data_IF_014846343686
#
_entry.id   IF_014846343686
#
_cell.length_a   1.000
_cell.length_b   1.000
_cell.length_c   1.000
_cell.angle_alpha   90.00
_cell.angle_beta   90.00
_cell.angle_gamma   90.00
#
_symmetry.space_group_name_H-M   'P 1'
#
loop_
_entity.id
_entity.type
_entity.pdbx_description
1 polymer ?
#
# COMPACT_ATOMS: atom_id res chain seq x y z
N UNK A 1 -26.89 -28.21 6.37
CA UNK A 1 -25.62 -27.51 5.71
C UNK A 1 -24.88 -26.89 6.92
N UNK A 2 -23.27 -27.35 6.70
CA UNK A 2 -22.01 -26.66 7.81
C UNK A 2 -21.83 -25.43 6.66
N UNK A 3 -22.46 -24.39 7.29
CA UNK A 3 -22.15 -23.04 7.08
C UNK A 3 -20.76 -23.37 7.08
N UNK A 4 -20.19 -22.95 5.72
CA UNK A 4 -18.63 -22.63 5.37
C UNK A 4 -17.87 -22.09 6.74
N UNK A 5 -16.96 -22.17 7.87
CA UNK A 5 -16.50 -21.28 8.49
C UNK A 5 -15.43 -20.30 7.94
N UNK A 6 -16.22 -19.25 7.67
CA UNK A 6 -15.35 -18.35 7.09
C UNK A 6 -13.79 -17.95 7.43
N UNK A 7 -12.79 -17.98 7.07
CA UNK A 7 -11.44 -17.83 7.33
C UNK A 7 -11.45 -16.50 8.47
N UNK A 8 -10.82 -17.03 9.78
CA UNK A 8 -11.19 -15.29 10.75
C UNK A 8 -10.38 -14.31 10.22
N UNK A 9 -8.99 -14.94 9.85
CA UNK A 9 -8.08 -13.64 9.38
C UNK A 9 -7.94 -13.86 7.58
N UNK A 10 -7.80 -12.70 7.25
CA UNK A 10 -7.31 -13.02 5.25
C UNK A 10 -6.53 -11.83 4.83
N UNK A 11 -5.42 -12.56 4.78
CA UNK A 11 -4.44 -11.61 4.17
C UNK A 11 -3.95 -12.43 2.97
N UNK A 12 -3.05 -12.03 2.15
CA UNK A 12 -2.61 -12.09 0.50
C UNK A 12 -4.03 -12.04 -0.21
N UNK A 13 -4.49 -11.64 -0.03
CA UNK A 13 -5.98 -11.54 -1.01
C UNK A 13 -6.49 -9.87 -0.50
N UNK A 14 -7.59 -9.50 -1.10
CA UNK A 14 -8.22 -7.97 -0.88
C UNK A 14 -8.96 -8.52 0.15
N UNK A 15 -9.52 -8.29 1.06
CA UNK A 15 -10.08 -8.16 2.50
C UNK A 15 -11.40 -7.71 1.83
N UNK A 16 -12.47 -8.44 2.47
CA UNK A 16 -13.70 -7.63 1.90
C UNK A 16 -14.96 -7.86 3.47
N UNK A 17 -16.06 -7.57 3.43
CA UNK A 17 -17.15 -7.89 4.43
C UNK A 17 -16.34 -7.52 6.00
N UNK A 18 -16.83 -8.26 6.59
CA UNK A 18 -16.56 -8.48 8.20
C UNK A 18 -14.95 -8.86 8.70
N UNK A 19 -14.03 -9.20 7.31
CA UNK A 19 -12.97 -9.31 7.71
C UNK A 19 -12.35 -7.91 7.33
N UNK A 20 -13.07 -6.85 7.09
CA UNK A 20 -12.45 -5.73 7.49
C UNK A 20 -12.99 -4.73 8.15
N UNK A 21 -11.72 -4.11 9.28
CA UNK A 21 -11.55 -3.81 10.05
C UNK A 21 -11.60 -2.22 10.02
N UNK A 22 -12.08 -1.65 10.72
CA UNK A 22 -12.06 -0.02 11.36
C UNK A 22 -12.12 1.05 9.81
N UNK A 23 -11.28 1.80 9.86
CA UNK A 23 -11.12 2.62 8.49
C UNK A 23 -12.95 3.46 8.02
N UNK A 24 -13.63 3.41 8.79
CA UNK A 24 -14.90 4.54 9.10
C UNK A 24 -14.95 5.95 7.95
N UNK A 25 -13.48 6.91 8.91
CA UNK A 25 -13.27 7.93 8.53
C UNK A 25 -12.76 7.94 7.01
N UNK A 26 -11.97 7.38 6.60
CA UNK A 26 -11.53 7.29 5.71
C UNK A 26 -12.40 6.53 4.81
N UNK A 27 -13.07 5.52 4.85
CA UNK A 27 -14.61 5.23 3.92
C UNK A 27 -15.58 6.03 3.36
N UNK A 28 -15.92 7.08 4.73
CA UNK A 28 -16.85 8.32 5.00
C UNK A 28 -16.36 9.55 3.72
N UNK A 29 -15.10 9.55 3.92
CA UNK A 29 -14.20 10.71 3.24
C UNK A 29 -14.19 10.09 1.74
N UNK A 30 -13.59 8.87 1.38
CA UNK A 30 -13.47 8.46 -0.08
C UNK A 30 -14.86 8.50 -0.73
N UNK A 31 -15.86 7.76 0.17
CA UNK A 31 -17.34 8.03 -0.71
C UNK A 31 -17.71 9.08 -0.97
N UNK A 32 -17.39 10.29 -0.25
CA UNK A 32 -18.07 11.31 -0.54
C UNK A 32 -17.68 11.82 -2.06
N UNK A 33 -15.95 11.80 -1.65
CA UNK A 33 -15.08 12.59 -3.01
C UNK A 33 -15.68 11.62 -3.88
N UNK A 34 -16.10 10.34 -4.00
CA UNK A 34 -16.40 9.52 -5.22
C UNK A 34 -17.67 9.73 -5.63
N UNK A 35 -18.70 10.23 -4.89
CA UNK A 35 -20.17 10.70 -4.89
C UNK A 35 -20.07 12.30 -5.73
N UNK A 36 -19.36 12.85 -5.14
CA UNK A 36 -19.46 14.54 -5.63
C UNK A 36 -18.37 14.68 -6.19
N UNK A 37 -17.60 13.43 -7.44
CA UNK A 37 -16.67 13.85 -8.27
C UNK A 37 -15.24 14.77 -7.92
N UNK A 38 -14.90 14.30 -6.67
CA UNK A 38 -13.90 15.06 -5.98
C UNK A 38 -12.63 14.13 -6.65
N UNK A 39 -11.32 14.43 -7.05
CA UNK A 39 -10.30 13.84 -7.34
C UNK A 39 -9.36 13.74 -5.90
N UNK A 40 -9.03 12.64 -5.62
CA UNK A 40 -8.38 11.82 -4.78
C UNK A 40 -7.02 10.97 -4.85
N UNK A 41 -6.08 11.52 -3.80
CA UNK A 41 -4.48 11.31 -3.97
C UNK A 41 -5.04 10.79 -2.53
N UNK A 42 -4.63 9.20 -2.97
CA UNK A 42 -4.07 8.18 -1.58
C UNK A 42 -2.80 7.90 -1.14
N UNK A 43 -2.26 8.15 -0.60
CA UNK A 43 -0.69 7.51 -0.52
C UNK A 43 -1.02 6.90 1.22
N UNK A 44 -0.20 5.38 1.17
CA UNK A 44 0.23 4.40 1.85
C UNK A 44 1.21 3.40 1.70
N UNK A 45 2.07 3.13 2.82
CA UNK A 45 2.89 2.04 2.54
C UNK A 45 1.81 1.17 2.12
N UNK A 46 2.84 -0.16 1.58
CA UNK A 46 2.87 -1.36 1.40
C UNK A 46 1.90 -1.77 2.74
N UNK A 47 0.74 -3.01 2.23
CA UNK A 47 0.48 -3.62 3.34
C UNK A 47 -0.37 -3.09 4.18
N UNK A 48 -0.63 -2.06 4.07
CA UNK A 48 -1.77 -0.90 4.78
C UNK A 48 -3.13 -1.52 4.91
N UNK A 49 -3.55 -1.77 3.75
CA UNK A 49 -4.96 -2.45 3.26
C UNK A 49 -5.58 -0.80 1.80
N UNK A 50 -5.11 -0.15 1.36
CA UNK A 50 -5.20 0.85 0.43
C UNK A 50 -5.91 0.37 -0.33
N UNK A 51 -5.84 -0.78 -1.13
CA UNK A 51 -6.34 -1.44 -2.52
C UNK A 51 -7.82 -2.04 -1.51
N UNK A 52 -7.97 -2.46 -0.39
CA UNK A 52 -8.97 -3.28 -0.07
C UNK A 52 -10.13 -2.26 0.70
N UNK A 53 -9.70 -0.56 1.00
CA UNK A 53 -10.41 0.35 1.46
C UNK A 53 -11.12 0.98 -0.11
N UNK A 54 -10.23 1.32 -0.98
CA UNK A 54 -10.94 1.19 -2.75
C UNK A 54 -12.23 0.69 -2.81
N UNK A 55 -11.32 -0.52 -2.85
CA UNK A 55 -12.42 -1.19 -3.63
C UNK A 55 -13.43 -1.76 -2.36
N UNK A 56 -13.87 -1.42 -1.28
CA UNK A 56 -14.75 -1.24 -0.78
C UNK A 56 -15.64 0.43 -1.00
N UNK A 57 -15.28 1.24 -0.37
CA UNK A 57 -15.91 2.46 -1.59
C UNK A 57 -16.32 2.14 -2.74
N UNK A 58 -15.65 1.57 -3.54
CA UNK A 58 -15.91 1.54 -5.12
C UNK A 58 -17.07 0.94 -5.18
N UNK A 59 -17.76 -0.73 -4.61
CA UNK A 59 -18.65 -1.45 -3.93
C UNK A 59 -19.56 -0.65 -3.25
N UNK A 60 -19.77 -0.03 -2.81
CA UNK A 60 -20.32 1.31 -1.89
C UNK A 60 -21.15 2.46 -2.56
N UNK A 61 -20.76 3.23 -3.69
CA UNK A 61 -20.86 3.87 -4.94
C UNK A 61 -21.31 3.44 -5.72
N UNK A 62 -20.93 2.35 -6.50
CA UNK A 62 -21.10 1.67 -7.67
C UNK A 62 -22.52 1.35 -7.83
N UNK A 63 -22.90 2.45 -9.45
CA UNK A 63 -24.41 1.90 -9.61
C UNK A 63 -24.75 2.62 -11.38
N UNK A 64 -26.14 2.76 -11.66
CA UNK A 64 -26.18 3.31 -13.53
C UNK A 64 -25.98 4.21 -13.04
N UNK A 65 -25.57 5.44 -12.21
CA UNK A 65 -25.20 6.95 -12.19
C UNK A 65 -23.49 6.92 -11.47
N UNK A 66 -23.10 5.80 -10.91
CA UNK A 66 -21.14 5.96 -10.73
C UNK A 66 -20.69 4.63 -11.11
N UNK A 67 -19.79 5.03 -12.62
CA UNK A 67 -19.01 4.31 -12.88
C UNK A 67 -17.89 3.73 -12.34
N UNK A 68 -17.57 2.75 -12.17
CA UNK A 68 -16.27 2.12 -11.79
C UNK A 68 -15.02 1.89 -12.65
N UNK A 69 -14.15 2.92 -12.88
CA UNK A 69 -12.79 2.22 -13.95
C UNK A 69 -11.56 1.88 -13.05
N UNK A 70 -11.33 0.59 -13.29
CA UNK A 70 -9.93 0.39 -12.03
C UNK A 70 -8.77 0.09 -13.05
N UNK A 71 -7.84 0.25 -12.91
CA UNK A 71 -6.59 0.17 -13.29
C UNK A 71 -5.16 -0.12 -12.11
N UNK A 72 -4.62 -1.10 -12.66
CA UNK A 72 -3.53 -1.21 -12.36
C UNK A 72 -2.17 -0.75 -12.90
N UNK A 73 -1.51 0.22 -12.53
CA UNK A 73 -0.52 0.87 -13.42
C UNK A 73 1.38 0.07 -12.82
N UNK A 74 0.84 -0.66 -11.76
CA UNK A 74 2.42 -1.64 -11.86
C UNK A 74 2.93 -2.98 -13.25
N UNK A 75 1.96 -3.14 -13.71
CA UNK A 75 1.99 -3.68 -15.18
C UNK A 75 2.68 -3.12 -16.03
N UNK A 76 2.33 -1.40 -16.27
CA UNK A 76 3.08 -0.41 -17.10
C UNK A 76 4.26 -0.31 -17.12
N UNK A 77 4.82 -0.29 -18.64
CA UNK A 77 6.42 0.26 -18.55
C UNK A 77 6.49 1.20 -19.58
N UNK A 78 5.31 2.13 -20.16
CA UNK A 78 5.33 2.79 -21.43
C UNK A 78 3.97 3.40 -21.38
N UNK A 79 3.93 4.99 -21.81
CA UNK A 79 2.72 5.65 -21.84
C UNK A 79 1.47 4.50 -22.83
N UNK A 80 2.04 4.19 -23.70
CA UNK A 80 1.94 2.93 -24.06
C UNK A 80 0.67 1.77 -23.74
N UNK A 81 1.36 1.37 -22.70
CA UNK A 81 1.02 0.04 -21.69
C UNK A 81 -0.43 1.08 -21.05
N UNK A 82 -0.37 2.20 -20.33
CA UNK A 82 -0.96 2.56 -19.72
C UNK A 82 -2.08 3.09 -20.37
N UNK A 83 -2.11 3.83 -21.57
CA UNK A 83 -3.08 4.40 -22.31
C UNK A 83 -4.21 3.16 -23.06
N UNK A 84 -3.85 2.18 -22.90
CA UNK A 84 -4.12 0.98 -23.33
C UNK A 84 -5.04 -0.01 -21.93
N UNK A 85 -4.45 0.02 -21.15
CA UNK A 85 -4.90 -0.12 -19.71
C UNK A 85 -6.19 0.62 -19.49
N UNK A 86 -5.98 2.24 -19.23
CA UNK A 86 -6.96 3.00 -18.99
C UNK A 86 -8.12 3.03 -19.92
N UNK A 87 -7.78 2.91 -21.27
CA UNK A 87 -9.48 2.59 -22.16
C UNK A 87 -10.01 1.77 -21.94
N UNK A 88 -9.14 0.35 -21.67
CA UNK A 88 -9.70 -0.82 -21.40
C UNK A 88 -10.30 -0.89 -20.30
N UNK A 89 -9.73 -0.24 -19.21
CA UNK A 89 -10.59 -0.08 -18.26
C UNK A 89 -12.20 1.03 -17.82
N UNK A 90 -12.16 2.01 -18.83
CA UNK A 90 -13.13 2.82 -18.98
C UNK A 90 -14.00 2.47 -19.69
N UNK A 91 -13.69 1.21 -20.95
CA UNK A 91 -14.69 0.77 -21.96
C UNK A 91 -15.05 -0.47 -20.56
N UNK A 92 -14.61 -1.29 -20.11
CA UNK A 92 -15.55 -2.37 -19.35
C UNK A 92 -16.22 -1.80 -18.24
N UNK A 93 -15.72 -1.03 -17.52
CA UNK A 93 -16.91 0.05 -16.57
C UNK A 93 -18.03 0.20 -17.01
N UNK A 94 -18.24 0.86 -18.19
CA UNK A 94 -19.30 1.37 -18.96
C UNK A 94 -20.34 0.38 -20.02
N UNK A 95 -19.75 -1.09 -20.39
CA UNK A 95 -20.33 -1.92 -20.78
C UNK A 95 -20.78 -2.95 -20.15
N UNK A 96 -21.65 -3.87 -20.40
CA UNK A 96 -22.16 -5.11 -20.08
C UNK A 96 -21.25 -5.88 -20.49
N UNK A 97 -20.62 -6.04 -21.40
CA UNK A 97 -19.33 -7.09 -21.88
C UNK A 97 -17.86 -6.62 -20.95
N UNK A 98 -17.23 -7.41 -20.14
CA UNK A 98 -16.32 -7.47 -19.18
C UNK A 98 -15.33 -8.15 -19.80
N UNK A 99 -15.21 -8.49 -21.40
CA UNK A 99 -14.36 -9.16 -22.07
C UNK A 99 -14.00 -8.46 -22.48
N UNK A 100 -14.40 -7.01 -22.90
CA UNK A 100 -13.91 -6.36 -23.96
C UNK A 100 -12.74 -6.02 -23.58
N UNK A 101 -11.41 -5.58 -24.66
CA UNK A 101 -10.39 -4.50 -24.70
C UNK A 101 -10.32 -3.99 -25.92
N UNK A 102 -9.57 -2.58 -25.49
CA UNK A 102 -9.62 -1.57 -26.02
C UNK A 102 -7.93 -1.39 -26.78
N UNK A 103 -7.68 -1.38 -27.94
CA UNK A 103 -6.41 -1.11 -28.60
C UNK A 103 -6.50 0.30 -28.96
N UNK A 104 -5.36 1.13 -28.41
CA UNK A 104 -5.66 2.54 -29.13
C UNK A 104 -5.63 2.45 -30.49
N UNK A 105 -4.41 1.85 -31.23
CA UNK A 105 -4.42 1.74 -32.34
C UNK A 105 -4.06 2.85 -32.58
N UNK A 106 -4.64 3.44 -34.03
CA UNK A 106 -4.00 5.07 -34.34
C UNK A 106 -4.60 6.51 -33.99
N UNK A 107 -5.04 6.38 -32.42
CA UNK A 107 -5.48 6.96 -31.63
C UNK A 107 -4.74 7.87 -31.21
N UNK A 108 -4.63 9.18 -30.94
CA UNK A 108 -3.54 9.96 -29.68
C UNK A 108 -3.92 9.38 -28.83
N UNK A 109 -2.61 10.31 -27.84
CA UNK A 109 -3.18 9.46 -26.22
C UNK A 109 -4.06 10.62 -25.92
N UNK A 110 -4.39 12.05 -26.42
CA UNK A 110 -5.33 12.65 -25.83
C UNK A 110 -6.69 12.68 -26.20
N UNK A 111 -6.65 12.06 -27.27
CA UNK A 111 -8.02 11.07 -27.79
C UNK A 111 -8.35 10.31 -26.72
N UNK A 112 -7.74 9.59 -26.25
CA UNK A 112 -8.40 7.96 -25.83
C UNK A 112 -8.23 8.96 -24.41
N UNK A 113 -7.57 9.72 -23.74
CA UNK A 113 -7.90 9.93 -22.65
C UNK A 113 -8.70 10.99 -21.78
N UNK A 114 -9.92 11.73 -23.34
CA UNK A 114 -11.24 11.90 -23.34
C UNK A 114 -12.05 10.74 -23.25
N UNK A 115 -11.58 9.48 -23.60
CA UNK A 115 -13.13 8.85 -23.64
C UNK A 115 -13.63 8.54 -22.16
N UNK A 116 -13.32 8.56 -21.21
CA UNK A 116 -14.27 8.67 -20.02
C UNK A 116 -14.95 9.80 -20.32
N UNK A 117 -14.56 11.27 -20.70
CA UNK A 117 -15.73 12.24 -20.39
C UNK A 117 -16.98 11.90 -21.33
N UNK A 118 -16.77 10.91 -22.65
CA UNK A 118 -17.27 11.36 -23.76
C UNK A 118 -18.21 10.09 -23.01
N UNK A 119 -17.79 9.15 -22.63
CA UNK A 119 -19.11 7.96 -22.49
C UNK A 119 -19.84 8.78 -21.73
N UNK A 120 -19.35 9.15 -20.26
CA UNK A 120 -19.99 9.75 -19.27
C UNK A 120 -21.05 10.68 -19.40
N UNK A 121 -20.46 11.43 -20.50
CA UNK A 121 -21.80 12.06 -20.92
C UNK A 121 -22.78 11.85 -21.58
N UNK A 122 -22.32 10.96 -22.70
CA UNK A 122 -23.46 10.26 -23.58
C UNK A 122 -24.64 9.22 -22.66
N UNK A 123 -23.49 8.63 -21.57
CA UNK A 123 -24.72 7.64 -21.01
C UNK A 123 -25.61 8.38 -19.58
N UNK A 124 -25.22 9.66 -19.72
CA UNK A 124 -25.47 10.22 -18.66
C UNK A 124 -25.00 10.00 -16.62
N UNK A 125 -23.67 9.43 -17.03
CA UNK A 125 -23.33 8.78 -15.75
C UNK A 125 -22.00 9.64 -15.15
N UNK A 126 -21.71 9.53 -13.93
CA UNK A 126 -19.95 10.20 -13.75
C UNK A 126 -19.09 8.78 -13.58
N UNK A 127 -18.15 9.14 -14.34
CA UNK A 127 -16.87 8.05 -13.75
C UNK A 127 -15.56 7.98 -12.93
N UNK A 128 -15.82 7.37 -11.88
CA UNK A 128 -14.46 7.22 -11.25
C UNK A 128 -13.47 6.29 -11.76
N UNK A 129 -12.23 7.34 -12.59
CA UNK A 129 -11.39 6.28 -12.32
C UNK A 129 -9.82 5.98 -11.38
N UNK A 130 -10.01 4.51 -10.55
CA UNK A 130 -9.31 4.47 -9.68
C UNK A 130 -8.01 3.41 -10.11
N UNK A 131 -6.56 4.20 -10.01
CA UNK A 131 -5.47 3.62 -10.82
C UNK A 131 -4.58 3.42 -9.43
N UNK A 132 -4.24 2.08 -9.05
CA UNK A 132 -3.55 1.85 -8.03
C UNK A 132 -2.07 1.41 -8.79
N UNK A 133 -0.66 1.62 -7.83
CA UNK A 133 0.41 2.11 -8.30
C UNK A 133 0.66 3.30 -8.86
N UNK A 134 0.10 4.77 -8.95
CA UNK A 134 0.23 5.67 -10.12
C UNK A 134 1.38 6.06 -10.09
N UNK A 135 2.42 5.68 -9.04
CA UNK A 135 3.54 6.36 -8.98
C UNK A 135 4.64 5.59 -10.10
N UNK A 136 4.10 4.63 -10.75
CA UNK A 136 4.98 4.09 -11.93
C UNK A 136 5.04 4.90 -12.88
N UNK A 137 3.62 5.56 -13.36
CA UNK A 137 4.33 6.41 -14.59
C UNK A 137 5.22 7.78 -14.57
N UNK A 138 5.88 7.77 -13.34
CA UNK A 138 7.30 8.43 -13.00
C UNK A 138 8.29 7.57 -13.52
N UNK A 139 8.60 6.16 -13.61
CA UNK A 139 9.40 5.78 -14.43
C UNK A 139 9.41 5.52 -15.69
N UNK A 140 8.62 6.01 -16.33
CA UNK A 140 8.38 6.32 -17.91
C UNK A 140 9.54 7.06 -18.47
N UNK A 141 9.63 6.54 -19.73
CA UNK A 141 10.41 7.58 -20.59
C UNK A 141 9.54 8.72 -21.04
N UNK A 142 10.18 10.04 -20.38
CA UNK A 142 9.64 11.15 -20.70
C UNK A 142 8.71 11.65 -19.87
N UNK A 143 8.37 10.50 -18.72
CA UNK A 143 7.63 10.86 -17.65
C UNK A 143 6.73 12.18 -17.36
N UNK A 144 7.44 13.32 -16.89
CA UNK A 144 7.03 14.86 -17.31
C UNK A 144 6.22 15.04 -18.34
N UNK A 145 6.75 14.56 -19.44
CA UNK A 145 5.69 15.19 -20.59
C UNK A 145 4.63 14.01 -20.82
N UNK A 146 4.50 13.22 -20.50
CA UNK A 146 3.45 12.23 -20.35
C UNK A 146 2.42 12.67 -19.02
N UNK A 147 3.24 13.09 -17.80
CA UNK A 147 2.19 13.81 -16.71
C UNK A 147 1.38 15.42 -17.30
N UNK A 148 2.12 15.82 -18.18
CA UNK A 148 1.71 17.18 -18.74
C UNK A 148 0.28 16.74 -19.31
N UNK A 149 0.69 15.92 -20.06
CA UNK A 149 -0.58 15.19 -21.18
C UNK A 149 -1.81 14.89 -20.22
N UNK A 150 -1.62 13.85 -19.38
CA UNK A 150 -3.11 13.22 -18.62
C UNK A 150 -3.33 14.84 -17.75
N UNK A 151 -2.79 15.96 -16.55
CA UNK A 151 -3.13 16.79 -16.47
C UNK A 151 -3.96 17.97 -17.05
N UNK A 152 -3.32 17.97 -18.61
CA UNK A 152 -4.33 18.83 -19.38
C UNK A 152 -5.45 18.36 -20.03
N UNK A 153 -5.30 17.22 -20.04
CA UNK A 153 -6.86 16.21 -20.24
C UNK A 153 -7.66 16.22 -19.10
N UNK A 154 -7.11 15.83 -17.53
CA UNK A 154 -8.08 15.09 -16.97
C UNK A 154 -8.61 16.93 -16.05
N UNK A 155 -7.82 17.93 -15.85
CA UNK A 155 -8.76 19.50 -15.29
C UNK A 155 -9.73 19.77 -16.39
N UNK A 156 -9.75 19.30 -17.31
CA UNK A 156 -11.59 19.81 -18.33
C UNK A 156 -12.41 19.00 -17.85
N UNK A 157 -12.20 17.80 -17.39
CA UNK A 157 -13.35 17.13 -17.51
C UNK A 157 -14.06 17.31 -15.78
N UNK A 158 -15.29 17.02 -16.72
CA UNK A 158 -16.71 17.13 -15.27
C UNK A 158 -17.61 16.13 -15.37
N UNK A 159 -17.23 15.22 -15.93
CA UNK A 159 -18.51 13.90 -15.46
C UNK A 159 -17.60 13.06 -15.33
N UNK A 160 -16.02 13.34 -14.64
CA UNK A 160 -15.05 11.67 -14.38
C UNK A 160 -14.77 12.41 -13.42
N UNK A 161 -14.17 11.89 -12.34
CA UNK A 161 -12.65 12.06 -11.18
C UNK A 161 -12.04 10.58 -10.84
N UNK A 162 -10.71 10.70 -10.32
CA UNK A 162 -9.75 10.29 -10.77
C UNK A 162 -9.21 9.94 -9.12
N UNK A 163 -9.27 8.81 -8.57
CA UNK A 163 -8.69 8.06 -7.39
C UNK A 163 -7.45 7.65 -7.58
N UNK A 164 -6.01 8.68 -7.39
CA UNK A 164 -4.65 8.18 -7.41
C UNK A 164 -4.27 7.57 -6.43
N UNK A 165 -3.99 6.56 -6.32
CA UNK A 165 -2.84 5.93 -5.30
C UNK A 165 -1.52 5.52 -5.31
N UNK A 166 -0.88 4.81 -4.42
CA UNK A 166 0.11 4.38 -4.54
C UNK A 166 1.37 3.77 -2.85
N UNK A 167 2.14 3.42 -3.24
CA UNK A 167 2.38 3.11 -1.98
C UNK A 167 4.00 3.57 -1.76
N UNK A 168 4.79 3.89 -2.86
CA UNK A 168 6.35 4.96 -2.88
C UNK A 168 5.86 6.10 -2.31
N UNK A 169 5.73 6.12 -1.15
CA UNK A 169 5.67 8.06 -0.31
C UNK A 169 6.09 9.08 -1.36
N UNK A 170 7.35 8.52 -1.35
CA UNK A 170 8.57 9.97 -1.52
C UNK A 170 8.13 10.15 -3.01
N UNK A 171 7.76 9.15 -4.06
CA UNK A 171 7.15 9.30 -5.28
C UNK A 171 6.42 10.13 -5.46
N UNK A 172 4.97 9.68 -4.79
CA UNK A 172 3.68 10.27 -4.72
C UNK A 172 3.85 11.96 -4.28
N UNK A 173 4.26 11.94 -3.08
CA UNK A 173 4.58 13.57 -2.36
C UNK A 173 5.55 14.61 -3.56
N UNK A 174 6.21 13.65 -4.08
CA UNK A 174 6.88 14.27 -5.26
C UNK A 174 6.15 14.69 -6.10
N UNK A 175 5.53 14.21 -6.99
CA UNK A 175 4.22 14.39 -7.98
C UNK A 175 3.12 15.15 -7.79
N UNK A 176 2.60 15.13 -6.37
CA UNK A 176 1.63 15.88 -6.09
C UNK A 176 1.84 17.20 -5.18
N UNK A 177 2.91 17.06 -4.06
CA UNK A 177 3.04 18.55 -3.22
C UNK A 177 4.15 19.10 -3.82
N UNK A 178 5.56 18.66 -4.79
CA UNK A 178 6.43 19.23 -5.36
C UNK A 178 5.40 20.59 -6.81
N UNK A 179 5.49 21.86 -6.68
CA UNK A 179 5.10 22.79 -7.31
C UNK A 179 5.35 22.55 -9.06
N UNK A 180 6.81 22.14 -8.77
CA UNK A 180 7.20 22.02 -9.85
C UNK A 180 6.86 20.80 -10.70
N UNK A 181 5.74 20.11 -10.40
CA UNK A 181 5.36 18.55 -11.40
C UNK A 181 3.46 18.92 -11.40
N UNK A 182 3.41 18.61 -12.36
CA UNK A 182 2.06 18.98 -13.11
C UNK A 182 0.92 18.61 -12.35
N UNK A 183 0.73 17.75 -11.39
CA UNK A 183 -0.25 17.63 -10.46
C UNK A 183 -0.48 17.70 -9.22
N UNK A 184 0.55 19.10 -9.11
CA UNK A 184 0.58 19.77 -8.34
C UNK A 184 -1.02 20.38 -7.64
N UNK A 185 -1.15 19.65 -6.44
CA UNK A 185 -2.97 20.06 -6.09
C UNK A 185 -3.94 19.87 -7.01
N UNK A 186 -3.96 18.41 -7.42
CA UNK A 186 -4.57 17.69 -8.24
C UNK A 186 -6.07 17.27 -7.42
N UNK A 187 -5.89 17.37 -6.50
CA UNK A 187 -7.55 16.74 -5.61
C UNK A 187 -7.26 16.98 -4.15
N UNK A 188 -8.21 16.03 -3.34
CA UNK A 188 -8.13 16.00 -1.93
C UNK A 188 -6.86 14.90 -1.82
N UNK A 189 -5.80 15.37 -0.59
CA UNK A 189 -4.77 14.43 -0.56
C UNK A 189 -4.96 13.98 0.67
N UNK A 190 -4.53 12.75 1.31
CA UNK A 190 -4.36 11.88 2.35
C UNK A 190 -3.87 10.78 2.48
N UNK A 191 -3.29 10.70 3.56
CA UNK A 191 -2.63 9.42 4.26
C UNK A 191 -3.51 8.40 4.80
N UNK A 192 -3.38 7.29 4.43
CA UNK A 192 -3.95 6.16 4.62
C UNK A 192 -3.00 5.87 6.12
N UNK A 193 -3.48 6.13 7.06
CA UNK A 193 -2.14 5.93 8.70
C UNK A 193 -3.23 4.51 9.05
N UNK A 194 -2.27 3.86 10.04
CA UNK A 194 -2.25 2.77 10.43
C UNK A 194 -3.56 2.73 11.25
N UNK A 195 -4.21 1.66 10.97
CA UNK A 195 -5.62 1.54 12.62
C UNK A 195 -4.88 1.42 13.93
N UNK A 196 -5.45 1.77 14.51
CA UNK A 196 -5.67 1.88 15.99
C UNK A 196 -5.14 0.41 16.99
N UNK A 197 -4.20 0.58 17.58
CA UNK A 197 -3.82 -0.92 18.59
C UNK A 197 -5.41 -1.14 19.18
N UNK A 198 -5.76 -0.27 20.00
CA UNK A 198 -7.01 -0.37 19.94
C UNK A 198 -8.26 -1.18 19.30
N UNK A 199 -8.18 -0.46 17.98
CA UNK A 199 -9.28 -1.33 17.14
C UNK A 199 -8.87 -3.02 16.83
N UNK A 200 -7.06 -2.72 16.46
CA UNK A 200 -6.88 -4.04 16.30
C UNK A 200 -7.06 -5.10 17.11
N UNK A 201 -6.84 -4.97 18.75
CA UNK A 201 -6.71 -5.93 19.66
C UNK A 201 -8.28 -6.32 19.63
N UNK A 202 -9.32 -5.36 19.59
CA UNK A 202 -10.94 -5.57 20.08
C UNK A 202 -10.95 -6.50 18.64
N UNK A 203 -10.96 -6.44 17.26
CA UNK A 203 -10.64 -7.17 15.81
C UNK A 203 -10.02 -8.34 16.46
N UNK A 204 -8.95 -8.38 16.78
CA UNK A 204 -8.52 -10.03 16.90
C UNK A 204 -9.33 -10.53 17.93
N UNK A 205 -9.28 -10.22 18.93
CA UNK A 205 -10.31 -10.92 19.97
C UNK A 205 -11.21 -11.71 19.65
N UNK A 206 -12.20 -10.37 18.97
CA UNK A 206 -13.90 -11.17 18.34
C UNK A 206 -13.47 -11.96 17.17
N UNK A 207 -12.55 -11.85 16.58
CA UNK A 207 -12.42 -12.85 15.65
C UNK A 207 -11.86 -14.73 16.25
N UNK A 208 -10.82 -14.25 17.25
CA UNK A 208 -10.56 -15.52 18.02
C UNK A 208 -12.15 -16.02 18.72
N UNK A 209 -13.16 -15.30 19.57
CA UNK A 209 -14.28 -15.83 19.69
C UNK A 209 -15.25 -16.30 18.60
N UNK A 210 -14.93 -15.86 17.78
CA UNK A 210 -16.43 -16.06 16.82
C UNK A 210 -15.94 -17.23 16.28
N UNK A 211 -14.54 -18.00 16.49
CA UNK A 211 -14.30 -19.10 16.07
C UNK A 211 -14.17 -20.36 17.63
N UNK A 212 -14.56 -20.00 18.73
CA UNK A 212 -14.70 -21.02 20.04
C UNK A 212 -13.16 -20.83 20.15
N UNK A 213 -11.86 -19.90 20.26
CA UNK A 213 -10.83 -19.86 20.57
C UNK A 213 -10.79 -18.63 21.51
N UNK A 214 -9.69 -18.37 22.33
CA UNK A 214 -9.67 -17.22 23.01
C UNK A 214 -8.35 -16.50 22.74
N UNK A 215 -7.79 -14.81 23.13
CA UNK A 215 -6.90 -14.55 22.89
C UNK A 215 -6.75 -13.72 24.05
N UNK A 216 -5.56 -13.22 24.19
CA UNK A 216 -5.98 -12.47 25.95
C UNK A 216 -5.80 -10.76 24.83
N UNK A 217 -5.67 -9.69 25.01
CA UNK A 217 -5.82 -8.72 24.84
C UNK A 217 -4.34 -8.54 25.15
N UNK A 218 -3.55 -8.94 25.70
CA UNK A 218 -1.84 -8.16 25.88
C UNK A 218 -1.14 -9.29 25.02
N UNK A 219 -1.81 -10.72 24.72
CA UNK A 219 -1.30 -11.34 23.44
C UNK A 219 -1.66 -10.52 22.19
N UNK A 220 -2.78 -9.80 21.75
CA UNK A 220 -3.53 -9.55 20.78
C UNK A 220 -2.29 -8.19 20.44
N UNK A 221 -2.28 -7.50 21.93
CA UNK A 221 -1.23 -5.80 21.50
C UNK A 221 0.10 -6.27 21.30
N UNK A 222 0.86 -7.47 22.02
CA UNK A 222 1.51 -7.72 21.36
C UNK A 222 2.02 -8.00 20.03
N UNK A 223 0.96 -8.86 19.49
CA UNK A 223 0.58 -8.99 17.91
C UNK A 223 0.82 -7.66 17.00
N UNK A 224 -0.10 -6.14 17.63
CA UNK A 224 -0.05 -5.23 17.15
C UNK A 224 1.67 -4.68 16.87
N UNK A 225 2.53 -4.79 18.18
CA UNK A 225 3.53 -3.94 18.36
C UNK A 225 4.34 -4.63 17.70
N UNK A 226 4.29 -6.28 17.53
CA UNK A 226 5.72 -7.13 16.61
C UNK A 226 5.35 -6.61 14.87
N UNK A 227 4.41 -6.41 14.59
CA UNK A 227 3.81 -6.02 12.81
C UNK A 227 4.17 -4.59 12.94
N UNK A 228 4.61 -3.90 14.20
CA UNK A 228 4.13 -2.57 14.07
C UNK A 228 2.56 -2.09 13.05
N UNK A 229 1.62 -2.73 13.47
CA UNK A 229 -0.08 -2.64 12.89
C UNK A 229 0.04 -2.29 11.27
N UNK A 230 0.72 -3.15 10.55
CA UNK A 230 1.08 -3.32 9.21
C UNK A 230 -0.31 -4.43 8.48
N UNK A 231 -1.37 -4.02 8.21
CA UNK A 231 -3.17 -4.67 8.32
C UNK A 231 -2.34 -5.93 7.73
N UNK A 232 -2.04 -6.05 6.60
CA UNK A 232 -1.37 -7.27 6.39
C UNK A 232 -0.64 -8.55 7.04
N UNK A 233 0.19 -7.75 7.99
CA UNK A 233 0.95 -8.44 8.87
C UNK A 233 0.30 -9.03 10.49
N UNK A 234 -0.95 -8.19 10.76
CA UNK A 234 -1.53 -8.29 11.91
C UNK A 234 -2.41 -9.65 11.68
N UNK A 235 -2.96 -9.34 10.39
CA UNK A 235 -3.91 -10.60 10.10
C UNK A 235 -3.00 -12.43 9.74
N UNK A 236 -2.09 -11.86 8.95
CA UNK A 236 -0.95 -13.14 9.25
C UNK A 236 -0.58 -13.63 10.23
N UNK A 237 -0.06 -12.69 11.28
CA UNK A 237 0.62 -13.16 12.49
C UNK A 237 -0.64 -13.64 13.01
N UNK A 238 -1.52 -13.40 13.50
CA UNK A 238 -3.28 -13.79 14.48
C UNK A 238 -3.54 -14.84 13.61
N UNK A 239 -3.49 -14.80 12.54
CA UNK A 239 -3.89 -16.62 11.63
C UNK A 239 -2.96 -17.75 11.87
N UNK A 240 -1.54 -17.22 12.29
CA UNK A 240 -0.46 -18.03 12.55
C UNK A 240 -0.65 -18.50 14.00
N UNK A 241 -1.11 -17.33 14.52
CA UNK A 241 -1.38 -17.94 16.45
C UNK A 241 -2.53 -19.04 16.16
N UNK A 242 -3.58 -18.50 15.60
CA UNK A 242 -5.04 -19.04 16.26
C UNK A 242 -4.65 -20.39 14.85
N UNK A 243 -4.12 -20.55 14.45
CA UNK A 243 -4.24 -22.32 13.97
C UNK A 243 -3.61 -22.77 14.84
N UNK A 244 -2.64 -22.34 15.57
CA UNK A 244 -2.30 -23.35 16.81
C UNK A 244 -2.47 -23.58 18.05
N UNK A 245 -3.43 -22.42 18.50
CA UNK A 245 -5.06 -22.99 19.63
C UNK A 245 -5.54 -24.01 19.10
N UNK A 246 -6.19 -24.86 20.05
CA UNK A 246 -7.01 -25.57 19.66
C UNK A 246 -8.72 -24.97 20.19
N UNK A 247 -9.45 -25.83 19.82
CA UNK A 247 -10.84 -25.33 19.92
C UNK A 247 -11.21 -25.27 21.80
N UNK A 248 -11.84 -24.62 21.80
CA UNK A 248 -11.99 -23.94 23.22
C UNK A 248 -10.99 -23.37 23.99
N UNK A 249 -9.53 -23.21 24.03
CA UNK A 249 -8.27 -23.01 24.93
C UNK A 249 -7.94 -21.77 23.78
N UNK A 250 -7.65 -21.28 25.01
CA UNK A 250 -6.84 -19.73 25.15
C UNK A 250 -5.22 -19.76 24.36
N UNK A 251 -4.85 -19.04 23.38
CA UNK A 251 -3.67 -18.65 23.40
C UNK A 251 -2.60 -18.46 24.21
N UNK A 252 -1.34 -18.97 24.10
CA UNK A 252 -0.42 -18.83 25.04
C UNK A 252 1.04 -17.53 23.93
N UNK A 253 1.61 -17.22 24.80
CA UNK A 253 2.82 -17.04 24.78
C UNK A 253 3.87 -17.97 23.57
N UNK A 254 3.97 -18.70 24.24
CA UNK A 254 4.28 -19.74 23.11
C UNK A 254 3.85 -19.83 21.60
N UNK A 255 2.60 -19.79 22.01
CA UNK A 255 2.25 -19.55 20.40
C UNK A 255 2.16 -18.62 19.49
N UNK A 256 2.61 -17.28 20.00
CA UNK A 256 2.54 -16.05 19.88
C UNK A 256 4.25 -16.36 19.32
N UNK A 257 5.19 -16.86 19.76
CA UNK A 257 6.46 -16.67 19.55
C UNK A 257 6.44 -17.98 18.41
N UNK A 258 6.11 -18.82 18.60
CA UNK A 258 5.84 -20.11 17.16
C UNK A 258 4.99 -19.21 15.66
N UNK A 259 3.86 -18.62 16.01
CA UNK A 259 3.56 -17.66 14.93
C UNK A 259 4.51 -16.30 14.39
N UNK A 260 5.59 -15.85 15.45
CA UNK A 260 6.25 -15.07 14.84
C UNK A 260 7.56 -15.71 14.00
N UNK A 261 7.51 -16.61 13.88
CA UNK A 261 8.40 -17.46 13.67
C UNK A 261 8.09 -18.12 12.36
N UNK A 262 6.86 -18.33 12.36
CA UNK A 262 6.14 -18.97 11.05
C UNK A 262 6.23 -17.87 9.93
N UNK A 263 5.75 -16.28 10.30
CA UNK A 263 5.41 -15.11 10.04
C UNK A 263 7.22 -14.68 9.22
N UNK A 264 8.23 -14.99 9.89
CA UNK A 264 9.47 -14.52 9.37
C UNK A 264 10.10 -16.13 7.73
N UNK A 265 9.52 -17.68 8.00
CA UNK A 265 10.01 -18.14 7.50
C UNK A 265 8.77 -17.81 6.25
N UNK A 266 7.44 -17.30 6.60
CA UNK A 266 6.69 -17.46 5.51
C UNK A 266 7.20 -15.69 4.43
N UNK A 267 7.86 -15.05 5.06
CA UNK A 267 8.53 -13.62 4.43
C UNK A 267 9.87 -13.71 3.51
N UNK A 268 10.77 -14.93 4.54
CA UNK A 268 11.95 -15.12 4.29
C UNK A 268 12.43 -15.09 2.67
N UNK A 269 12.34 -15.91 1.99
CA UNK A 269 12.26 -15.84 0.46
C UNK A 269 12.30 -14.52 -0.01
N UNK A 270 11.12 -13.47 0.10
CA UNK A 270 11.13 -12.05 -0.38
C UNK A 270 12.30 -11.20 0.19
N UNK A 271 12.71 -11.72 1.50
CA UNK A 271 13.37 -10.78 2.56
C UNK A 271 15.03 -11.44 1.79
N UNK A 272 15.22 -12.39 1.51
CA UNK A 272 16.33 -12.79 1.17
C UNK A 272 16.68 -11.86 -0.48
N UNK A 273 15.39 -12.09 -1.31
CA UNK A 273 15.93 -11.04 -2.87
C UNK A 273 15.84 -9.74 -2.43
N UNK A 274 15.42 -9.03 -1.37
CA UNK A 274 15.22 -7.74 -1.69
C UNK A 274 16.88 -7.50 -0.49
N UNK A 275 17.67 -8.35 -0.22
CA UNK A 275 18.47 -8.11 0.91
C UNK A 275 20.13 -8.60 -0.05
N UNK A 276 19.93 -9.32 -1.08
CA UNK A 276 21.28 -10.52 -1.88
C UNK A 276 22.08 -9.30 -2.72
N UNK A 277 21.27 -8.56 -2.82
CA UNK A 277 22.20 -7.66 -3.99
C UNK A 277 22.39 -6.16 -3.13
N UNK A 278 22.51 -6.18 -1.69
CA UNK A 278 23.12 -5.18 -1.07
C UNK A 278 24.50 -5.64 -0.64
N UNK A 279 25.17 -4.26 -0.70
CA UNK A 279 26.71 -4.21 -0.55
C UNK A 279 26.63 -4.34 1.03
N UNK A 280 27.50 -4.28 1.46
CA UNK A 280 28.57 -4.36 3.13
C UNK A 280 28.08 -3.22 3.95
N UNK A 281 28.04 -1.96 3.08
CA UNK A 281 28.03 -0.65 3.47
C UNK A 281 26.43 -0.43 3.84
N UNK A 282 25.62 -0.75 3.12
CA UNK A 282 24.09 -1.05 3.01
C UNK A 282 23.21 -1.73 3.96
N UNK A 283 23.69 -3.21 4.15
CA UNK A 283 23.84 -3.66 5.14
C UNK A 283 24.32 -3.58 6.55
N UNK A 284 25.32 -2.88 7.09
CA UNK A 284 25.36 -2.33 7.54
C UNK A 284 24.91 -1.19 8.13
N UNK A 285 24.14 0.48 7.11
CA UNK A 285 23.24 0.72 7.13
C UNK A 285 21.79 0.35 7.80
N UNK A 286 21.55 -0.76 7.67
CA UNK A 286 20.42 -0.85 7.88
C UNK A 286 20.48 -1.42 9.28
N UNK A 287 21.76 -2.82 9.42
CA UNK A 287 22.14 -3.08 10.96
C UNK A 287 22.25 -1.75 11.87
N UNK A 288 22.60 -0.45 11.46
CA UNK A 288 22.43 0.58 12.20
C UNK A 288 20.75 0.66 12.95
N UNK A 289 20.05 1.02 11.95
CA UNK A 289 18.41 1.44 11.87
C UNK A 289 18.13 0.24 12.99
N UNK A 290 18.24 -1.17 12.67
CA UNK A 290 17.32 -1.83 13.50
C UNK A 290 18.13 -2.02 15.06
N UNK A 291 19.23 -1.71 15.32
CA UNK A 291 19.84 -1.10 16.27
C UNK A 291 19.65 0.01 17.65
N UNK A 292 18.13 0.81 16.70
CA UNK A 292 18.14 1.93 17.45
C UNK A 292 18.56 3.24 16.85
N UNK A 293 19.41 3.16 16.25
CA UNK A 293 19.91 4.31 15.56
C UNK A 293 19.25 5.19 14.48
N UNK A 294 18.44 5.98 14.50
CA UNK A 294 17.36 6.65 14.22
C UNK A 294 18.04 7.97 13.07
N UNK A 295 18.83 8.50 13.77
CA UNK A 295 19.13 10.15 13.42
C UNK A 295 21.16 9.95 13.48
N UNK A 296 21.77 10.79 13.19
CA UNK A 296 22.97 11.37 13.56
C UNK A 296 23.90 10.58 13.19
N UNK A 297 23.63 9.63 11.93
CA UNK A 297 24.44 8.32 11.15
C UNK A 297 25.93 9.23 10.60
N UNK A 298 25.86 10.69 10.58
CA UNK A 298 27.31 11.32 10.47
C UNK A 298 28.23 11.66 11.03
N UNK A 299 27.45 10.87 12.50
CA UNK A 299 29.00 11.20 13.94
C UNK A 299 29.24 10.33 14.05
N UNK A 300 31.04 10.18 14.18
CA UNK A 300 31.97 9.55 14.09
C UNK A 300 31.83 8.25 14.95
N UNK A 301 31.64 8.40 16.05
CA UNK A 301 30.92 6.89 16.86
C UNK A 301 30.12 6.31 15.98
N UNK A 302 29.14 6.72 14.82
CA UNK A 302 28.39 5.90 14.67
C UNK A 302 29.01 5.12 13.27
N UNK A 303 29.50 6.21 12.38
CA UNK A 303 30.37 5.60 11.60
C UNK A 303 31.66 4.78 11.72
N UNK A 304 32.15 4.30 12.82
CA UNK A 304 33.16 3.92 13.21
C UNK A 304 32.29 2.30 13.67
N UNK A 305 31.15 2.48 14.94
CA UNK A 305 30.46 1.60 15.30
C UNK A 305 29.81 0.85 13.89
N UNK A 306 29.51 1.16 13.41
CA UNK A 306 28.55 0.29 12.04
C UNK A 306 29.15 0.57 10.84
N UNK A 307 30.85 0.70 10.88
CA UNK A 307 31.64 0.62 9.73
C UNK A 307 31.02 1.33 8.21
N UNK A 308 30.32 2.62 8.34
CA UNK A 308 29.49 3.30 7.20
C UNK A 308 30.41 4.43 6.27
N UNK A 309 31.42 4.37 6.76
CA UNK A 309 32.88 4.99 6.08
C UNK A 309 32.48 6.23 6.56
N UNK A 310 32.39 7.40 5.13
CA UNK A 310 32.40 8.64 5.68
C UNK A 310 31.10 9.53 5.65
N UNK A 311 30.81 10.37 5.83
CA UNK A 311 29.56 11.66 5.76
C UNK A 311 28.79 11.13 4.32
N UNK A 312 29.77 11.60 3.55
CA UNK A 312 29.53 11.77 1.86
C UNK A 312 28.92 10.18 2.03
N UNK A 313 29.26 9.13 1.96
CA UNK A 313 28.89 7.44 1.77
C UNK A 313 27.67 7.28 2.49
N UNK A 314 27.41 8.11 3.97
CA UNK A 314 26.01 8.28 4.56
C UNK A 314 24.63 8.86 3.46
N UNK A 315 25.22 9.71 2.78
CA UNK A 315 24.23 10.48 1.91
C UNK A 315 23.80 9.54 0.54
N UNK A 316 24.77 9.23 0.12
CA UNK A 316 24.68 8.02 -0.98
C UNK A 316 23.81 6.83 -0.19
N UNK A 317 24.09 6.28 0.88
CA UNK A 317 23.45 5.00 1.22
C UNK A 317 22.13 5.36 1.94
N UNK A 318 21.71 6.30 2.13
CA UNK A 318 20.18 6.97 2.16
C UNK A 318 19.50 6.67 1.37
N UNK A 319 20.18 7.69 0.17
CA UNK A 319 19.31 8.48 -1.60
C UNK A 319 19.17 6.63 -1.67
N UNK A 320 20.31 5.51 -1.59
CA UNK A 320 19.98 3.98 -2.45
C UNK A 320 19.00 3.53 -1.58
N UNK A 321 18.91 2.71 -0.52
CA UNK A 321 18.07 2.25 0.28
C UNK A 321 16.35 3.18 0.44
N UNK A 322 16.95 4.71 0.15
CA UNK A 322 15.33 4.52 0.03
C UNK A 322 14.27 4.49 -1.69
N UNK A 323 15.76 4.07 -2.61
CA UNK A 323 15.33 4.48 -4.40
C UNK A 323 14.77 2.47 -3.78
N UNK A 324 15.70 1.76 -3.21
CA UNK A 324 15.04 0.55 -3.00
C UNK A 324 13.93 0.35 -1.95
N UNK A 325 13.19 1.44 -1.24
CA UNK A 325 11.70 1.21 -0.34
C UNK A 325 12.23 0.25 0.61
N UNK A 326 13.55 0.55 0.93
CA UNK A 326 14.23 -0.46 2.33
C UNK A 326 14.21 0.29 3.83
N UNK A 327 13.96 1.75 3.69
CA UNK A 327 14.21 2.44 4.55
C UNK A 327 12.91 3.78 4.24
N UNK A 328 12.52 4.39 5.21
CA UNK A 328 11.69 5.47 5.54
C UNK A 328 11.74 6.69 6.17
N UNK A 329 11.60 7.86 5.99
CA UNK A 329 11.44 9.23 7.05
C UNK A 329 10.16 9.26 7.08
N UNK A 330 9.83 8.64 8.68
CA UNK A 330 8.42 9.19 8.93
C UNK A 330 8.36 10.64 9.49
N UNK A 331 9.68 11.38 9.99
CA UNK A 331 9.72 12.25 10.53
C UNK A 331 11.02 13.09 10.38
N UNK A 332 11.21 14.65 10.28
CA UNK A 332 12.56 14.84 9.76
C UNK A 332 13.59 14.58 10.29
N UNK A 333 14.62 14.21 9.60
CA UNK A 333 15.81 13.65 10.21
C UNK A 333 15.86 12.37 10.92
N UNK A 334 14.05 11.87 10.60
CA UNK A 334 14.50 10.41 11.42
C UNK A 334 14.13 8.90 10.11
N UNK A 335 15.09 8.33 10.61
CA UNK A 335 14.99 7.19 9.29
C UNK A 335 14.38 5.82 10.33
N UNK A 336 13.77 5.06 9.30
CA UNK A 336 13.34 3.97 9.61
C UNK A 336 13.27 2.71 8.76
N UNK A 337 13.37 1.37 9.33
CA UNK A 337 13.30 0.70 8.29
C UNK A 337 11.37 0.67 7.32
N UNK A 338 11.60 0.37 6.06
CA UNK A 338 10.17 0.58 5.35
C UNK A 338 9.24 -0.75 5.76
N UNK A 339 9.78 -1.34 5.77
CA UNK A 339 8.73 -2.95 6.47
C UNK A 339 9.05 -3.22 7.87
N UNK A 340 8.37 -3.35 9.00
CA UNK A 340 8.68 -3.57 10.61
C UNK A 340 9.45 -5.37 10.42
N UNK A 341 8.74 -6.32 9.74
CA UNK A 341 8.81 -7.78 9.18
C UNK A 341 10.16 -7.93 8.82
N UNK A 342 10.87 -7.37 8.19
CA UNK A 342 12.24 -7.43 6.97
C UNK A 342 13.23 -6.65 8.47
N UNK A 343 12.82 -6.21 9.46
CA UNK A 343 13.69 -5.41 10.37
C UNK A 343 13.89 -6.45 11.44
N UNK A 344 12.38 -7.18 11.76
CA UNK A 344 12.51 -8.45 12.66
C UNK A 344 13.08 -9.43 12.45
N UNK A 345 13.06 -10.02 10.86
CA UNK A 345 13.85 -11.18 10.01
C UNK A 345 15.67 -11.07 10.36
N UNK A 346 16.00 -9.51 9.69
CA UNK A 346 17.21 -9.03 10.03
C UNK A 346 18.19 -9.21 11.31
N UNK A 347 17.51 -8.89 12.11
CA UNK A 347 17.52 -9.05 13.94
C UNK A 347 17.89 -10.29 14.24
N UNK A 348 16.88 -11.42 14.06
CA UNK A 348 16.83 -12.64 14.44
C UNK A 348 17.39 -13.30 13.37
N UNK A 349 17.73 -13.37 12.17
CA UNK A 349 17.95 -14.22 11.53
C UNK A 349 19.17 -14.19 10.83
N UNK A 350 19.84 -12.54 10.44
CA UNK A 350 20.75 -12.39 9.74
C UNK A 350 21.75 -11.99 10.90
N UNK A 351 21.47 -11.42 11.92
CA UNK A 351 22.37 -10.71 13.16
C UNK A 351 22.55 -11.64 14.19
N UNK A 352 21.61 -12.49 14.71
CA UNK A 352 21.71 -13.33 15.66
C UNK A 352 21.16 -12.84 16.98
N UNK A 353 20.91 -11.45 16.94
CA UNK A 353 20.20 -10.64 17.65
C UNK A 353 19.02 -11.04 18.46
N UNK A 354 19.14 -10.83 20.08
CA UNK A 354 18.21 -11.21 20.84
C UNK A 354 16.82 -10.25 21.05
#
# INVERSE_FOLDING_TARGET
MRKSKEAPFVFGVRVEGDSFTDRREETERLKANFTYGVNTILISPRRMGKTSLVDKVCSLVESEHIRIARIDAFGCRSENDFINAFATAVVRATSTDSSLEYNAGNNTTEEVLRLPEMIARSKGCHIVVCIDEFQQIGDFPDSLTFQKKLRSVWQLQSHVSYCLYGSKKHMMEQMFQNASYPFYRFGDFFYLNKISEKDWVEYICQRFESTGKHISEELAREICQVTDRYSSYVQQLAWFVWLRVQDDFAATEEDLKYGIDRLLDACEPLFIQQTEDLSAYQMNFLHAITNGVHTGFTQTAILETYRLGTAANVTRLKKSLMVKDLITIPAPKHLEMSDPILALWLKRRVWKLT
#
